data_IF_854807755339
#
_entry.id   IF_854807755339
#
_cell.length_a   1.000
_cell.length_b   1.000
_cell.length_c   1.000
_cell.angle_alpha   90.00
_cell.angle_beta   90.00
_cell.angle_gamma   90.00
#
_symmetry.space_group_name_H-M   'P 1'
#
loop_
_entity.id
_entity.type
_entity.pdbx_description
1 polymer ?
#
# COMPACT_ATOMS: atom_id res chain seq x y z
N UNK A 1 -70.00 -23.47 33.11
CA UNK A 1 -68.99 -24.64 31.96
C UNK A 1 -67.55 -24.02 31.98
N UNK A 2 -66.29 -24.59 31.64
CA UNK A 2 -65.50 -24.16 32.25
C UNK A 2 -65.06 -24.15 30.44
N UNK A 3 -64.29 -23.07 30.06
CA UNK A 3 -63.46 -23.19 29.23
C UNK A 3 -61.72 -22.71 29.61
N UNK A 4 -61.22 -23.31 29.66
CA UNK A 4 -59.55 -23.23 29.97
C UNK A 4 -58.96 -22.80 28.27
N UNK A 5 -58.64 -21.61 28.26
CA UNK A 5 -57.89 -21.42 26.84
C UNK A 5 -56.49 -21.22 27.19
N UNK A 6 -55.84 -22.05 26.67
CA UNK A 6 -54.44 -22.44 26.66
C UNK A 6 -53.36 -21.34 26.03
N UNK A 7 -52.81 -20.82 27.18
CA UNK A 7 -51.48 -20.22 27.66
C UNK A 7 -50.04 -20.86 26.62
N UNK A 8 -50.07 -21.32 25.68
CA UNK A 8 -49.50 -21.87 25.18
C UNK A 8 -49.06 -21.30 23.72
N UNK A 9 -49.92 -20.61 23.18
CA UNK A 9 -49.07 -19.86 21.60
C UNK A 9 -48.53 -18.55 21.66
N UNK A 10 -48.09 -17.73 22.92
CA UNK A 10 -47.10 -17.16 23.26
C UNK A 10 -45.57 -16.86 23.19
N UNK A 11 -45.55 -18.04 23.37
CA UNK A 11 -44.10 -18.17 23.40
C UNK A 11 -43.41 -18.46 22.31
N UNK A 12 -43.67 -19.10 21.49
CA UNK A 12 -43.09 -19.23 19.93
C UNK A 12 -42.38 -18.22 19.33
N UNK A 13 -43.40 -16.74 19.35
CA UNK A 13 -42.96 -15.85 18.43
C UNK A 13 -41.82 -15.11 18.72
N UNK A 14 -41.49 -15.00 20.33
CA UNK A 14 -39.98 -14.37 20.55
C UNK A 14 -38.90 -15.29 20.69
N UNK A 15 -39.27 -16.53 20.81
CA UNK A 15 -37.59 -17.11 19.91
C UNK A 15 -37.41 -17.33 18.25
N UNK A 16 -38.34 -17.30 18.03
CA UNK A 16 -38.08 -17.08 16.27
C UNK A 16 -37.22 -15.65 15.69
N UNK A 17 -37.03 -15.19 16.38
CA UNK A 17 -36.26 -13.77 16.25
C UNK A 17 -35.22 -13.60 16.27
N UNK A 18 -34.69 -14.58 17.36
CA UNK A 18 -33.28 -14.42 17.41
C UNK A 18 -32.25 -15.29 16.69
N UNK A 19 -32.96 -15.62 16.05
CA UNK A 19 -32.05 -17.14 14.68
C UNK A 19 -32.07 -16.75 13.34
N UNK A 20 -32.33 -15.05 13.10
CA UNK A 20 -31.93 -14.68 11.31
C UNK A 20 -31.11 -13.70 11.56
N UNK A 21 -29.80 -13.91 13.03
CA UNK A 21 -28.50 -13.12 12.45
C UNK A 21 -27.78 -14.07 11.61
N UNK A 22 -28.52 -13.71 10.44
CA UNK A 22 -27.37 -14.60 9.41
C UNK A 22 -26.09 -13.66 9.34
N UNK A 23 -24.79 -14.07 9.83
CA UNK A 23 -23.77 -13.11 9.99
C UNK A 23 -23.45 -13.21 8.19
N UNK A 24 -24.36 -12.25 7.15
CA UNK A 24 -23.90 -12.17 5.92
C UNK A 24 -22.78 -11.12 6.04
N UNK A 25 -21.67 -11.55 6.33
CA UNK A 25 -20.00 -11.34 5.96
C UNK A 25 -21.22 -11.06 4.37
N UNK A 26 -21.71 -9.20 4.24
CA UNK A 26 -21.28 -8.55 3.47
C UNK A 26 -20.41 -8.46 3.22
N UNK A 27 -19.55 -9.12 2.77
CA UNK A 27 -18.46 -8.67 1.46
C UNK A 27 -18.80 -7.64 0.75
N UNK A 28 -18.43 -6.26 0.67
CA UNK A 28 -19.01 -4.89 0.13
C UNK A 28 -18.17 -6.46 -1.37
N UNK A 29 -19.03 -6.89 -2.80
CA UNK A 29 -18.57 -7.38 -3.67
C UNK A 29 -17.32 -6.63 -4.06
N UNK A 30 -16.12 -7.05 -4.45
CA UNK A 30 -14.91 -6.57 -5.33
C UNK A 30 -15.33 -6.32 -6.33
N UNK A 31 -16.18 -4.20 -6.27
CA UNK A 31 -16.29 -4.07 -7.43
C UNK A 31 -15.23 -3.49 -7.67
N UNK A 32 -15.05 -4.78 -9.76
CA UNK A 32 -13.50 -4.26 -10.15
C UNK A 32 -13.64 -2.63 -10.10
N UNK A 33 -12.57 -2.32 -9.45
CA UNK A 33 -12.72 -0.91 -10.04
C UNK A 33 -12.62 -1.58 -11.60
N UNK A 34 -13.02 -0.82 -12.20
CA UNK A 34 -12.91 -0.84 -13.67
C UNK A 34 -11.76 0.49 -14.04
N UNK A 35 -10.44 0.29 -14.36
CA UNK A 35 -9.20 0.88 -14.56
C UNK A 35 -8.47 0.94 -13.21
N UNK A 36 -8.27 -0.26 -12.64
CA UNK A 36 -7.36 -0.73 -11.83
C UNK A 36 -6.42 -1.31 -12.26
N UNK A 37 -5.13 -1.56 -11.53
CA UNK A 37 -4.07 -2.78 -11.89
C UNK A 37 -3.31 -3.00 -10.52
N UNK A 38 -3.33 -4.29 -10.84
CA UNK A 38 -2.78 -4.89 -9.10
C UNK A 38 -0.76 -4.82 -9.58
N UNK A 39 -0.06 -4.62 -8.68
CA UNK A 39 1.14 -4.86 -8.80
C UNK A 39 2.15 -5.33 -8.04
N UNK A 40 3.45 -5.47 -8.29
CA UNK A 40 4.52 -6.01 -7.40
C UNK A 40 5.91 -5.48 -7.67
N UNK A 41 6.36 -5.77 -6.64
CA UNK A 41 7.80 -5.14 -6.61
C UNK A 41 8.84 -6.46 -7.34
N UNK A 42 8.99 -6.47 -8.38
CA UNK A 42 9.84 -7.52 -8.90
C UNK A 42 11.20 -8.11 -8.27
N UNK A 43 11.96 -7.58 -7.10
CA UNK A 43 12.86 -7.97 -6.68
C UNK A 43 12.39 -7.85 -4.85
N UNK A 44 12.46 -9.56 -4.89
CA UNK A 44 13.00 -9.77 -3.57
C UNK A 44 14.15 -8.50 -2.42
N UNK A 45 15.02 -8.51 -2.89
CA UNK A 45 15.62 -8.25 -2.13
C UNK A 45 17.02 -7.25 -3.31
N UNK A 46 17.57 -6.55 -3.34
CA UNK A 46 18.29 -5.31 -3.41
C UNK A 46 19.57 -4.91 -3.06
N UNK A 47 21.28 -5.52 -3.43
CA UNK A 47 22.11 -5.18 -2.77
C UNK A 47 22.46 -3.86 -3.49
N UNK A 48 23.04 -2.83 -3.06
CA UNK A 48 23.74 -1.78 -3.44
C UNK A 48 25.04 -1.26 -2.47
N UNK A 49 26.11 -0.55 -2.89
CA UNK A 49 27.35 -0.11 -1.79
C UNK A 49 26.94 1.59 -1.15
N UNK A 50 27.23 1.38 -0.53
CA UNK A 50 27.36 2.94 -0.28
C UNK A 50 27.44 4.28 -1.01
N UNK A 51 27.03 5.43 -1.55
CA UNK A 51 26.79 6.10 -3.05
C UNK A 51 26.78 5.76 -3.86
N UNK A 52 26.11 4.77 -4.10
CA UNK A 52 25.84 4.35 -5.22
C UNK A 52 24.11 4.33 -5.73
N UNK A 53 23.88 4.52 -6.74
CA UNK A 53 22.53 4.65 -6.71
C UNK A 53 21.39 3.16 -6.57
N UNK A 54 20.74 3.67 -5.81
CA UNK A 54 19.73 2.54 -5.85
C UNK A 54 18.11 2.48 -6.85
N UNK A 55 18.15 1.22 -7.22
CA UNK A 55 16.90 0.89 -8.18
C UNK A 55 16.30 -0.35 -7.86
N UNK A 56 14.69 -0.33 -8.60
CA UNK A 56 13.98 -1.72 -8.50
C UNK A 56 13.03 -1.42 -9.63
N UNK A 57 12.18 -2.40 -9.61
CA UNK A 57 11.10 -2.37 -10.88
C UNK A 57 9.63 -2.72 -9.95
N UNK A 58 9.00 -1.62 -10.63
CA UNK A 58 7.66 -1.80 -10.21
C UNK A 58 7.32 -3.16 -11.89
N UNK A 59 6.46 -3.68 -11.25
CA UNK A 59 5.29 -4.87 -12.30
C UNK A 59 4.16 -4.34 -12.31
N UNK A 60 3.66 -4.45 -13.45
CA UNK A 60 1.78 -4.41 -13.15
C UNK A 60 1.25 -4.82 -13.98
N UNK A 61 -0.08 -5.61 -13.70
CA UNK A 61 -0.92 -6.38 -14.84
C UNK A 61 -1.32 -5.84 -15.87
N UNK A 62 -1.95 -4.44 -15.36
CA UNK A 62 -2.31 -3.86 -16.94
C UNK A 62 -2.11 -1.98 -16.75
N UNK A 63 -2.04 -1.69 -18.20
CA UNK A 63 -1.70 -0.58 -18.25
C UNK A 63 -2.80 0.37 -17.89
N UNK A 64 -2.73 1.53 -16.92
CA UNK A 64 -3.40 2.50 -15.92
C UNK A 64 -3.60 3.90 -17.02
N UNK A 65 -4.85 3.92 -17.93
CA UNK A 65 -4.73 5.37 -18.29
C UNK A 65 -5.54 6.42 -17.71
N UNK A 66 -6.16 6.44 -16.35
CA UNK A 66 -6.51 7.22 -16.25
C UNK A 66 -5.91 7.69 -15.46
N UNK A 67 -5.84 9.36 -15.30
CA UNK A 67 -4.76 10.14 -14.67
C UNK A 67 -5.76 10.74 -13.58
N UNK A 68 -4.90 11.02 -12.65
CA UNK A 68 -6.07 11.74 -11.27
C UNK A 68 -5.92 12.99 -11.98
N UNK A 69 -6.79 14.08 -12.23
CA UNK A 69 -6.71 15.58 -12.77
C UNK A 69 -7.81 16.05 -11.99
N UNK A 70 -7.86 15.43 -10.58
CA UNK A 70 -9.03 15.98 -9.96
C UNK A 70 -9.30 16.33 -8.37
N UNK A 71 -7.79 16.30 -7.67
CA UNK A 71 -7.38 17.07 -6.76
C UNK A 71 -5.96 17.52 -6.69
N UNK A 72 -6.73 19.02 -6.24
CA UNK A 72 -5.58 20.54 -6.01
C UNK A 72 -4.06 19.31 -5.35
N UNK A 73 -3.73 17.90 -4.78
CA UNK A 73 -3.31 17.50 -4.06
C UNK A 73 -1.96 16.66 -4.58
N UNK A 74 -2.25 16.04 -5.95
CA UNK A 74 -1.58 15.25 -6.21
C UNK A 74 -1.21 15.46 -7.86
N UNK A 75 0.26 15.21 -8.29
CA UNK A 75 0.52 14.83 -9.29
C UNK A 75 0.35 14.24 -10.63
N UNK A 76 -0.50 14.78 -12.00
CA UNK A 76 -1.01 14.24 -12.82
C UNK A 76 -0.51 13.15 -13.20
N UNK A 77 -0.80 12.23 -12.65
CA UNK A 77 -0.30 10.57 -12.94
C UNK A 77 -1.12 9.70 -12.29
N UNK A 78 -0.92 8.43 -13.80
CA UNK A 78 -1.80 7.52 -13.40
C UNK A 78 -1.57 6.48 -12.54
N UNK A 79 -0.32 6.23 -11.86
CA UNK A 79 0.16 5.46 -11.00
C UNK A 79 0.80 6.09 -9.48
N UNK A 80 -0.10 5.71 -8.15
CA UNK A 80 0.42 6.13 -7.23
C UNK A 80 0.70 5.30 -6.02
N UNK A 81 1.68 5.08 -5.37
CA UNK A 81 2.06 3.83 -4.30
C UNK A 81 2.45 4.85 -3.49
N UNK A 82 2.50 4.19 -1.80
CA UNK A 82 3.02 4.65 -0.75
C UNK A 82 4.29 3.64 -0.34
N UNK A 83 5.63 4.42 0.20
CA UNK A 83 6.82 3.60 0.27
C UNK A 83 6.96 4.09 2.25
N UNK A 84 7.02 3.10 2.42
CA UNK A 84 7.77 3.39 4.29
C UNK A 84 8.73 2.39 4.44
N UNK A 85 9.64 2.84 5.43
CA UNK A 85 10.65 1.65 6.28
C UNK A 85 9.60 1.21 7.38
N UNK A 86 10.02 -0.23 6.78
CA UNK A 86 9.14 -1.01 8.42
C UNK A 86 9.91 -2.13 8.97
N UNK A 87 11.47 -1.94 8.80
CA UNK A 87 12.47 -2.60 9.79
C UNK A 87 13.73 -2.51 9.06
N UNK A 88 14.88 -3.03 9.48
CA UNK A 88 16.58 -2.79 8.67
C UNK A 88 17.09 -2.86 9.90
N UNK A 89 18.39 -2.51 10.00
CA UNK A 89 19.13 -1.98 10.51
C UNK A 89 19.86 -0.59 10.01
N UNK A 90 19.98 0.10 9.23
CA UNK A 90 20.07 0.99 8.43
C UNK A 90 19.47 2.43 9.28
N UNK A 91 20.21 3.68 9.52
CA UNK A 91 19.53 4.63 9.80
C UNK A 91 19.19 5.63 9.39
N UNK A 92 18.06 6.65 9.23
CA UNK A 92 17.42 7.57 8.39
C UNK A 92 18.57 8.33 8.57
N UNK A 93 18.77 9.20 7.85
CA UNK A 93 19.66 10.46 7.22
C UNK A 93 20.84 10.24 7.76
N UNK A 94 21.56 8.86 8.28
CA UNK A 94 22.97 8.31 8.58
C UNK A 94 23.27 7.49 7.37
N UNK A 95 22.56 6.20 7.15
CA UNK A 95 23.26 5.56 6.16
C UNK A 95 21.97 5.61 4.69
N UNK A 96 21.04 6.25 4.54
CA UNK A 96 20.21 6.45 3.48
C UNK A 96 18.75 7.72 3.85
N UNK A 97 18.55 8.38 2.80
CA UNK A 97 17.65 9.59 2.99
C UNK A 97 16.49 9.21 1.75
N UNK A 98 15.08 9.40 1.52
CA UNK A 98 14.08 9.63 0.78
C UNK A 98 13.99 11.04 0.21
N UNK A 99 14.25 11.06 -1.14
CA UNK A 99 14.30 11.99 -1.94
C UNK A 99 12.83 12.37 -2.89
N UNK A 100 11.56 11.64 -2.02
CA UNK A 100 10.50 12.18 -2.28
C UNK A 100 9.91 12.33 -1.79
N UNK A 101 8.46 13.30 -1.46
CA UNK A 101 7.94 13.78 -0.72
C UNK A 101 6.85 12.98 0.52
N UNK A 102 6.85 12.80 1.88
CA UNK A 102 6.24 12.61 2.94
C UNK A 102 4.66 12.61 2.37
N UNK A 103 3.70 11.41 2.50
CA UNK A 103 1.91 11.33 2.10
C UNK A 103 1.63 12.62 2.94
N UNK A 104 2.03 13.25 3.84
CA UNK A 104 1.60 13.79 4.78
C UNK A 104 1.29 15.46 3.80
N UNK A 105 2.63 15.59 3.24
CA UNK A 105 2.88 16.99 3.01
C UNK A 105 2.53 16.81 1.07
N UNK A 106 1.81 16.02 0.72
CA UNK A 106 1.53 16.00 -0.65
C UNK A 106 -0.20 16.16 -0.32
N UNK A 107 -0.63 14.99 0.70
CA UNK A 107 -1.98 15.37 1.08
C UNK A 107 -2.09 15.17 2.38
N UNK A 108 -2.69 16.18 3.67
CA UNK A 108 -2.88 15.51 4.76
C UNK A 108 -4.16 14.63 5.18
N UNK A 109 -4.62 14.45 4.46
CA UNK A 109 -6.32 14.23 4.61
C UNK A 109 -6.47 12.78 3.94
N UNK A 110 -4.95 12.44 4.01
CA UNK A 110 -5.04 10.89 3.50
C UNK A 110 -4.68 10.26 4.75
N UNK A 111 -4.43 10.37 5.61
CA UNK A 111 -3.92 10.00 7.30
C UNK A 111 -2.99 8.98 6.82
N UNK A 112 -2.23 8.89 5.98
CA UNK A 112 -1.43 7.62 6.20
C UNK A 112 0.38 8.25 6.10
N UNK A 113 1.09 7.55 6.83
CA UNK A 113 2.55 7.74 6.65
C UNK A 113 3.38 7.15 5.61
N UNK A 114 4.78 7.27 5.96
CA UNK A 114 5.60 7.18 4.65
C UNK A 114 5.64 8.15 3.83
N UNK A 115 5.73 7.61 2.64
CA UNK A 115 6.82 9.12 0.96
C UNK A 115 5.54 8.23 0.21
N UNK A 116 5.44 9.16 -0.68
CA UNK A 116 4.64 9.12 -1.87
C UNK A 116 5.12 8.79 -3.10
N UNK A 117 5.26 8.37 -3.84
CA UNK A 117 5.90 7.93 -5.18
C UNK A 117 4.97 7.97 -5.94
N UNK A 118 4.52 8.81 -7.20
CA UNK A 118 3.71 9.13 -8.40
C UNK A 118 4.65 8.99 -9.74
N UNK A 119 3.72 7.75 -10.80
CA UNK A 119 4.59 7.51 -12.12
C UNK A 119 3.86 6.96 -13.12
N UNK A 120 4.12 7.46 -14.36
CA UNK A 120 2.69 7.29 -15.20
C UNK A 120 3.01 5.60 -15.82
N UNK A 121 1.60 5.03 -15.30
CA UNK A 121 1.80 3.75 -15.32
C UNK A 121 0.74 3.48 -16.21
N UNK A 122 0.53 4.49 -17.13
CA UNK A 122 -0.17 4.60 -19.05
C UNK A 122 0.91 4.17 -20.06
N UNK A 123 2.63 3.70 -19.75
CA UNK A 123 3.30 3.86 -20.64
C UNK A 123 4.04 2.61 -20.68
N UNK A 124 4.00 1.36 -19.54
CA UNK A 124 4.86 0.46 -19.93
C UNK A 124 3.94 -0.23 -18.52
N UNK A 125 4.28 -2.20 -18.75
CA UNK A 125 3.99 -2.69 -17.78
C UNK A 125 5.37 -2.81 -16.48
N UNK A 126 6.72 -2.50 -16.77
CA UNK A 126 7.48 -2.23 -15.94
C UNK A 126 8.55 -0.95 -15.79
N UNK A 127 8.61 -0.84 -14.78
CA UNK A 127 8.95 0.44 -14.05
C UNK A 127 9.98 0.32 -13.57
N UNK A 128 11.31 1.08 -14.11
CA UNK A 128 12.34 0.92 -13.40
C UNK A 128 12.19 2.33 -12.68
N UNK A 129 12.08 2.19 -10.63
CA UNK A 129 12.25 3.16 -9.77
C UNK A 129 13.57 3.27 -9.15
N UNK A 130 13.69 4.75 -10.03
CA UNK A 130 15.34 5.45 -9.44
C UNK A 130 14.41 6.62 -8.69
N UNK A 131 15.73 6.79 -7.95
CA UNK A 131 16.20 8.02 -6.58
C UNK A 131 15.12 8.49 -6.09
N UNK A 132 14.54 7.37 -5.55
CA UNK A 132 13.69 7.34 -4.18
C UNK A 132 14.12 7.30 -3.15
N UNK A 133 15.52 6.65 -3.26
CA UNK A 133 16.50 6.61 -1.72
C UNK A 133 17.76 6.90 -2.32
N UNK A 134 18.30 7.88 -1.08
CA UNK A 134 19.66 8.20 -1.80
C UNK A 134 20.14 7.27 -0.45
N UNK A 135 21.27 6.49 -1.16
CA UNK A 135 22.60 5.54 -0.19
C UNK A 135 23.39 6.81 -0.16
N UNK A 136 23.64 7.16 1.48
CA UNK A 136 24.62 7.68 1.66
C UNK A 136 25.75 7.00 1.75
N UNK A 137 26.89 7.94 1.58
CA UNK A 137 28.69 7.02 2.18
C UNK A 137 28.73 7.84 3.30
N UNK A 138 28.74 7.58 4.58
CA UNK A 138 29.07 7.97 5.36
C UNK A 138 30.72 8.06 5.65
N UNK A 139 31.51 7.14 5.20
CA UNK A 139 32.67 6.81 5.64
C UNK A 139 33.25 6.06 6.69
N UNK A 140 32.10 5.53 7.46
CA UNK A 140 32.60 4.18 8.41
C UNK A 140 32.39 2.67 7.58
N UNK A 141 32.91 2.14 8.87
CA UNK A 141 32.61 0.81 8.82
C UNK A 141 32.21 -0.25 9.24
N UNK A 142 31.01 -0.45 9.08
CA UNK A 142 30.30 -1.15 9.24
C UNK A 142 29.05 -2.07 9.02
N UNK A 143 29.86 -2.58 7.97
CA UNK A 143 29.58 -3.93 7.18
C UNK A 143 28.57 -4.16 5.94
N UNK A 144 27.43 -5.18 6.37
CA UNK A 144 26.17 -4.96 5.75
C UNK A 144 24.89 -4.35 6.80
N UNK A 145 24.10 -3.24 6.15
CA UNK A 145 23.11 -2.80 6.82
C UNK A 145 22.06 -3.12 5.81
N UNK A 146 20.38 -2.72 6.41
CA UNK A 146 19.34 -3.56 5.52
C UNK A 146 18.45 -2.68 5.79
N UNK A 147 17.36 -2.13 4.62
CA UNK A 147 16.26 -1.44 4.91
C UNK A 147 14.99 -2.13 4.41
N UNK A 148 14.24 -2.10 4.97
CA UNK A 148 13.20 -3.18 4.55
C UNK A 148 12.18 -2.36 4.34
N UNK A 149 11.97 -1.76 3.14
CA UNK A 149 10.78 -1.45 2.60
C UNK A 149 9.50 -2.30 2.54
N UNK A 150 7.97 -1.21 2.78
CA UNK A 150 7.25 -1.56 2.83
C UNK A 150 5.77 -1.08 1.30
N UNK A 151 5.79 -1.77 0.24
CA UNK A 151 5.00 -0.90 -0.61
C UNK A 151 3.10 -0.75 -0.30
N UNK A 152 2.66 0.13 -0.58
CA UNK A 152 0.71 -0.03 -0.53
C UNK A 152 0.62 1.01 -1.36
N UNK A 153 -0.94 0.82 -1.37
CA UNK A 153 -1.87 1.70 -2.07
C UNK A 153 -2.17 3.10 -1.12
N UNK A 154 -1.52 4.22 -2.15
CA UNK A 154 -2.08 5.68 -1.72
C UNK A 154 -3.65 6.37 -2.26
N UNK A 155 -4.45 6.82 -1.42
CA UNK A 155 -5.64 7.51 -1.70
C UNK A 155 -6.28 6.39 -2.35
N UNK A 156 -6.97 7.01 -3.74
CA UNK A 156 -7.67 6.44 -4.65
C UNK A 156 -6.50 6.05 -5.79
N UNK A 157 -5.72 5.18 -5.10
CA UNK A 157 -4.78 4.42 -6.21
C UNK A 157 -5.00 3.65 -7.26
N UNK A 158 -5.52 3.59 -8.66
CA UNK A 158 -5.20 3.03 -9.44
C UNK A 158 -4.81 1.59 -9.54
N UNK A 159 -3.43 2.19 -8.95
CA UNK A 159 -2.23 1.04 -9.36
C UNK A 159 -2.80 0.04 -8.03
N UNK A 160 -2.44 -1.09 -7.34
CA UNK A 160 -2.36 -1.70 -6.18
C UNK A 160 -1.94 -2.41 -5.47
N UNK A 161 -0.87 -2.26 -4.58
CA UNK A 161 0.49 -3.00 -4.56
C UNK A 161 0.46 -3.33 -2.95
N UNK A 162 1.35 -4.39 -2.99
CA UNK A 162 0.70 -5.00 -1.04
C UNK A 162 2.46 -5.45 -1.41
N UNK A 163 3.38 -5.25 -0.74
CA UNK A 163 4.71 -5.94 -1.25
C UNK A 163 5.96 -5.46 -0.25
N UNK A 164 7.09 -6.06 -0.52
CA UNK A 164 7.92 -5.48 0.08
C UNK A 164 9.37 -6.23 -0.20
N UNK A 165 10.58 -4.83 0.24
CA UNK A 165 11.79 -5.21 -0.33
C UNK A 165 12.98 -4.86 0.39
N UNK A 166 13.73 -5.91 0.47
CA UNK A 166 14.92 -5.65 1.59
C UNK A 166 15.92 -5.06 0.50
N UNK A 167 16.87 -4.06 1.39
CA UNK A 167 17.86 -3.28 0.32
C UNK A 167 19.19 -3.52 1.24
N UNK A 168 20.13 -4.36 0.72
CA UNK A 168 21.15 -4.46 1.55
C UNK A 168 22.04 -3.27 1.12
N UNK A 169 23.19 -2.57 2.54
CA UNK A 169 23.62 -1.43 1.65
C UNK A 169 24.97 -2.13 2.53
N UNK A 170 26.21 -2.10 1.13
CA UNK A 170 27.07 -2.28 1.50
C UNK A 170 28.27 -1.68 1.56
N UNK A 171 29.29 -1.53 2.40
CA UNK A 171 30.60 -0.74 2.48
C UNK A 171 31.27 -0.80 1.70
#
# INVERSE_FOLDING_TARGET
MKKIVNIKSLLAVVVGLTLASCDQDVSVPDIPRENSSAAIVKEETVSVQEGNTFSFTIEQENLVEERFDGQEFFDVVSGQIGIRVIGGTATLDEDFSFNIPKIFDVSPFLLQDGYYYGYDASVSLEHIVNNVITIINDGQTEGTETIELQFFPVGIASVIINDTLIVEIND
#
